data_IF_345436463018
#
_entry.id   IF_345436463018
#
_cell.length_a   1.000
_cell.length_b   1.000
_cell.length_c   1.000
_cell.angle_alpha   90.00
_cell.angle_beta   90.00
_cell.angle_gamma   90.00
#
_symmetry.space_group_name_H-M   'P 1'
#
loop_
_entity.id
_entity.type
_entity.pdbx_description
1 polymer ?
#
# COMPACT_ATOMS: atom_id res chain seq x y z
N UNK A 1 -18.93 -0.59 1.75
CA UNK A 1 -19.68 -1.65 0.83
C UNK A 1 -19.61 -2.95 1.63
N UNK A 2 -20.88 -3.90 1.80
CA UNK A 2 -20.68 -4.89 2.09
C UNK A 2 -20.79 -5.78 1.30
N UNK A 3 -20.44 -7.11 1.01
CA UNK A 3 -20.37 -8.01 -0.01
C UNK A 3 -21.14 -8.57 -0.32
N UNK A 4 -22.02 -9.49 -0.95
CA UNK A 4 -23.35 -9.41 -1.30
C UNK A 4 -23.16 -11.12 -0.74
N UNK A 5 -21.88 -11.68 -1.05
CA UNK A 5 -21.59 -13.29 -0.62
C UNK A 5 -19.85 -13.51 -1.26
N UNK A 6 -19.65 -14.54 -0.72
CA UNK A 6 -18.42 -14.86 -0.68
C UNK A 6 -17.61 -14.88 0.96
N UNK A 7 -15.95 -15.64 0.87
CA UNK A 7 -15.60 -15.75 1.65
C UNK A 7 -14.20 -14.83 2.29
N UNK A 8 -13.94 -14.39 3.17
CA UNK A 8 -12.50 -13.37 2.92
C UNK A 8 -11.27 -14.26 4.07
N UNK A 9 -10.56 -15.00 3.86
CA UNK A 9 -10.13 -15.81 5.04
C UNK A 9 -8.55 -15.34 4.59
N UNK A 10 -7.65 -15.22 6.50
CA UNK A 10 -6.43 -15.27 6.00
C UNK A 10 -5.76 -15.93 7.38
N UNK A 11 -4.99 -17.26 6.60
CA UNK A 11 -4.72 -18.29 7.96
C UNK A 11 -5.28 -19.08 8.44
N UNK A 12 -7.07 -19.03 7.65
CA UNK A 12 -7.93 -19.89 8.12
C UNK A 12 -8.78 -19.31 9.20
N UNK A 13 -8.62 -17.78 9.20
CA UNK A 13 -9.04 -16.41 10.03
C UNK A 13 -10.29 -16.28 9.08
N UNK A 14 -11.62 -16.39 8.90
CA UNK A 14 -12.53 -15.29 8.21
C UNK A 14 -12.43 -13.73 8.60
N UNK A 15 -12.54 -12.80 7.60
CA UNK A 15 -11.93 -11.67 8.22
C UNK A 15 -12.88 -10.95 8.23
N UNK A 16 -14.39 -11.33 7.10
CA UNK A 16 -15.80 -10.62 6.16
C UNK A 16 -16.15 -9.84 7.48
N UNK A 17 -16.62 -10.73 8.97
CA UNK A 17 -17.25 -9.63 9.71
C UNK A 17 -16.69 -9.25 11.29
N UNK A 18 -15.56 -9.35 11.06
CA UNK A 18 -14.23 -8.86 12.04
C UNK A 18 -13.71 -7.76 12.13
N UNK A 19 -13.80 -6.67 11.67
CA UNK A 19 -13.37 -5.23 11.78
C UNK A 19 -12.04 -5.47 12.76
N UNK A 20 -12.22 -6.41 14.15
CA UNK A 20 -11.22 -5.86 14.89
C UNK A 20 -9.85 -6.76 14.70
N UNK A 21 -10.38 -7.71 14.05
CA UNK A 21 -9.30 -8.75 13.51
C UNK A 21 -8.42 -8.26 12.36
N UNK A 22 -9.26 -7.44 11.16
CA UNK A 22 -8.82 -6.67 10.18
C UNK A 22 -7.70 -5.83 10.07
N UNK A 23 -7.79 -5.05 11.58
CA UNK A 23 -7.17 -3.35 11.61
C UNK A 23 -6.04 -4.30 11.98
N UNK A 24 -5.56 -5.17 12.62
CA UNK A 24 -4.30 -5.73 12.74
C UNK A 24 -3.54 -6.90 11.63
N UNK A 25 -4.24 -6.97 10.80
CA UNK A 25 -3.86 -7.84 9.74
C UNK A 25 -3.80 -7.46 8.02
N UNK A 26 -4.64 -5.79 8.37
CA UNK A 26 -4.82 -5.78 6.77
C UNK A 26 -4.07 -3.66 6.75
N UNK A 27 -2.59 -3.64 5.87
CA UNK A 27 -3.00 -2.20 6.01
C UNK A 27 -3.16 -2.13 4.62
N UNK A 28 -3.87 -0.64 4.02
CA UNK A 28 -4.49 -0.10 3.03
C UNK A 28 -4.03 1.44 2.80
N UNK A 29 -3.96 1.17 1.64
CA UNK A 29 -2.77 2.41 1.32
C UNK A 29 -4.32 2.85 -0.06
N UNK A 30 -5.43 3.64 0.04
CA UNK A 30 -5.89 4.57 -1.08
C UNK A 30 -5.26 5.00 -2.21
N UNK A 31 -6.00 5.20 -3.11
CA UNK A 31 -5.49 6.46 -4.19
C UNK A 31 -5.19 7.31 -3.68
N UNK A 32 -6.65 8.39 -3.23
CA UNK A 32 -5.82 9.70 -2.57
C UNK A 32 -5.49 9.14 -1.10
N UNK A 33 -4.65 10.18 -0.77
CA UNK A 33 -3.77 9.97 0.57
C UNK A 33 -5.29 10.60 2.22
N UNK A 34 -5.52 9.79 2.89
CA UNK A 34 -6.61 10.22 3.87
C UNK A 34 -6.17 10.86 4.71
N UNK A 35 -4.86 12.13 4.39
CA UNK A 35 -4.47 12.45 5.44
C UNK A 35 -4.51 13.92 6.01
N UNK A 36 -4.94 14.26 7.46
CA UNK A 36 -5.41 15.75 7.57
C UNK A 36 -4.27 16.43 7.64
N UNK A 37 -4.88 17.82 6.52
CA UNK A 37 -4.00 18.75 5.69
C UNK A 37 -2.85 19.66 7.09
N UNK A 38 -4.01 19.84 7.70
CA UNK A 38 -3.72 21.11 8.66
C UNK A 38 -2.73 20.47 9.73
N UNK A 39 -2.47 19.02 9.66
CA UNK A 39 -1.71 18.50 10.35
C UNK A 39 0.05 17.95 10.05
N UNK A 40 1.19 18.08 10.61
CA UNK A 40 2.34 17.72 10.38
C UNK A 40 2.20 16.56 10.23
N UNK A 41 3.14 15.68 9.03
CA UNK A 41 3.49 13.93 9.14
C UNK A 41 3.59 13.53 10.19
N UNK A 42 4.76 14.06 11.55
CA UNK A 42 4.43 13.62 12.35
C UNK A 42 3.40 12.91 13.31
N UNK A 43 2.37 14.11 13.31
CA UNK A 43 1.18 14.20 13.72
C UNK A 43 0.13 13.13 13.27
N UNK A 44 -0.25 13.35 12.40
CA UNK A 44 -0.67 12.09 11.03
C UNK A 44 -0.30 10.89 11.57
N UNK A 45 1.36 10.61 11.74
CA UNK A 45 1.25 9.32 11.89
C UNK A 45 0.95 8.63 13.34
N UNK A 46 1.28 9.44 14.04
CA UNK A 46 1.18 9.65 15.57
C UNK A 46 -0.41 8.43 15.61
N UNK A 47 -1.26 9.63 15.18
CA UNK A 47 -2.85 8.50 14.70
C UNK A 47 -2.65 7.71 14.88
N UNK A 48 -1.68 7.10 14.04
CA UNK A 48 -1.65 5.75 13.82
C UNK A 48 -0.80 4.67 14.75
N UNK A 49 -0.26 5.14 15.44
CA UNK A 49 0.90 4.40 16.15
C UNK A 49 0.27 4.95 17.52
N UNK A 50 -0.85 5.21 17.79
CA UNK A 50 -1.04 5.51 19.32
C UNK A 50 -1.16 4.49 19.76
N UNK A 51 -1.58 3.21 19.28
CA UNK A 51 -2.23 2.10 20.02
C UNK A 51 -1.72 0.57 18.94
N UNK A 52 -0.32 1.04 18.64
CA UNK A 52 0.38 0.21 17.62
C UNK A 52 1.72 -0.34 19.07
N UNK A 53 2.04 -1.45 18.37
CA UNK A 53 3.28 -2.23 19.23
C UNK A 53 4.74 -1.80 18.83
N UNK A 54 4.57 -0.85 17.65
CA UNK A 54 5.72 -0.43 17.21
C UNK A 54 5.78 0.89 17.37
N UNK A 55 6.79 1.21 18.12
CA UNK A 55 7.92 2.95 18.46
C UNK A 55 7.93 3.34 17.01
N UNK A 56 7.07 4.84 16.70
CA UNK A 56 7.12 5.57 15.62
C UNK A 56 8.46 5.65 15.63
N UNK A 57 9.06 6.38 16.69
CA UNK A 57 10.27 7.05 16.55
C UNK A 57 11.21 6.00 16.48
N UNK A 58 11.54 5.13 16.77
CA UNK A 58 12.55 4.10 15.95
C UNK A 58 12.55 3.63 14.72
N UNK A 59 11.01 3.60 14.31
CA UNK A 59 10.41 3.69 12.44
C UNK A 59 11.08 4.66 11.80
N UNK A 60 11.18 5.70 12.90
CA UNK A 60 11.65 6.96 12.08
C UNK A 60 13.30 6.90 11.80
N UNK A 61 13.81 6.15 12.82
CA UNK A 61 15.42 6.15 12.82
C UNK A 61 16.22 5.39 11.66
N UNK A 62 15.48 4.21 12.32
CA UNK A 62 15.65 2.72 11.29
C UNK A 62 15.28 1.90 11.15
N UNK A 63 13.73 2.46 10.69
CA UNK A 63 12.61 1.56 10.34
C UNK A 63 12.01 1.42 8.85
N UNK A 64 10.85 1.54 9.38
CA UNK A 64 9.74 1.46 7.72
C UNK A 64 10.05 3.05 7.22
N UNK A 65 9.76 3.72 8.55
CA UNK A 65 9.32 5.78 8.29
C UNK A 65 10.45 6.12 7.41
N UNK A 66 11.91 5.50 8.35
CA UNK A 66 13.40 5.64 7.38
C UNK A 66 13.51 5.24 6.35
N UNK A 67 13.45 4.09 5.84
CA UNK A 67 13.50 3.43 4.00
C UNK A 67 12.51 4.26 3.39
N UNK A 68 11.28 4.66 4.13
CA UNK A 68 10.47 5.74 3.52
C UNK A 68 10.81 7.06 3.09
N UNK A 69 11.63 7.66 3.58
CA UNK A 69 12.48 8.94 3.76
C UNK A 69 11.58 9.46 4.38
N UNK A 70 10.40 9.46 5.33
CA UNK A 70 9.72 10.07 5.88
C UNK A 70 10.15 10.44 6.95
N UNK A 71 11.46 10.25 7.64
CA UNK A 71 12.27 11.06 8.49
C UNK A 71 12.58 12.68 8.15
N UNK A 72 12.84 12.62 6.38
CA UNK A 72 13.62 13.83 5.99
C UNK A 72 12.97 14.93 6.27
N UNK A 73 10.88 14.93 6.30
CA UNK A 73 9.41 15.73 6.19
C UNK A 73 8.83 15.76 7.26
N UNK A 74 9.02 14.57 8.03
CA UNK A 74 8.12 14.53 9.14
C UNK A 74 7.72 15.44 10.27
N UNK A 75 8.38 16.73 9.85
CA UNK A 75 7.51 18.10 11.00
C UNK A 75 7.07 18.85 9.85
N UNK A 76 7.13 18.73 8.78
CA UNK A 76 6.41 18.84 8.00
C UNK A 76 4.75 19.01 7.75
N UNK A 77 3.88 20.14 7.50
CA UNK A 77 2.47 19.86 7.39
C UNK A 77 2.47 19.29 5.93
N UNK A 78 1.35 18.67 5.96
CA UNK A 78 0.66 17.81 4.71
C UNK A 78 0.44 18.89 3.61
N UNK A 79 -0.44 20.14 3.72
CA UNK A 79 -0.11 20.84 2.87
C UNK A 79 0.69 21.27 2.14
N UNK A 80 2.20 21.27 2.68
CA UNK A 80 3.10 21.73 1.89
C UNK A 80 4.45 20.63 1.45
N UNK A 81 3.23 19.12 1.50
CA UNK A 81 4.04 17.92 1.19
C UNK A 81 3.75 18.01 0.03
N UNK A 82 4.34 17.40 -1.02
CA UNK A 82 4.12 16.97 -2.37
C UNK A 82 3.51 15.82 -2.45
N UNK A 83 2.91 15.06 -3.55
CA UNK A 83 2.54 13.91 -3.96
C UNK A 83 2.92 12.79 -3.44
N UNK A 84 3.65 12.69 -3.71
CA UNK A 84 5.00 11.57 -3.01
C UNK A 84 5.54 11.62 -2.12
N UNK A 85 5.23 12.63 -1.46
CA UNK A 85 5.81 12.56 0.36
C UNK A 85 4.60 12.53 0.74
N UNK A 86 3.00 12.90 0.47
CA UNK A 86 2.02 12.34 1.07
C UNK A 86 1.60 10.85 0.98
N UNK A 87 1.82 10.21 -0.71
CA UNK A 87 2.16 9.17 -0.49
C UNK A 87 2.75 8.22 0.43
N UNK A 88 4.38 8.60 0.76
CA UNK A 88 4.63 7.76 1.60
C UNK A 88 4.67 7.91 3.05
N UNK A 89 4.03 9.19 3.89
CA UNK A 89 3.11 8.89 4.79
C UNK A 89 2.29 8.34 5.05
N UNK A 90 1.04 8.33 3.97
CA UNK A 90 -0.39 7.57 4.09
C UNK A 90 0.33 5.81 3.93
N UNK A 91 1.32 5.41 3.43
CA UNK A 91 2.03 4.62 3.28
C UNK A 91 2.29 3.90 4.79
N UNK A 92 3.25 4.71 5.55
CA UNK A 92 3.84 4.89 6.32
C UNK A 92 2.46 4.34 8.00
N UNK A 93 1.40 5.21 7.79
CA UNK A 93 0.23 5.14 8.53
C UNK A 93 -0.50 3.86 8.36
N UNK A 94 -0.10 3.08 6.99
CA UNK A 94 -1.11 1.81 6.81
C UNK A 94 -0.02 0.89 7.50
N UNK A 95 1.05 0.77 7.84
CA UNK A 95 1.92 0.07 8.18
C UNK A 95 2.36 -0.12 9.84
N UNK A 96 1.21 0.94 10.43
CA UNK A 96 1.46 1.13 11.61
C UNK A 96 1.64 0.26 12.57
N UNK A 97 0.76 -0.95 12.32
CA UNK A 97 0.28 -2.01 12.97
C UNK A 97 1.06 -3.49 12.13
N UNK A 98 1.92 -3.31 11.40
CA UNK A 98 2.69 -4.52 11.03
C UNK A 98 1.68 -5.44 10.09
N UNK A 99 0.98 -4.75 9.09
CA UNK A 99 0.36 -5.63 8.50
C UNK A 99 0.57 -7.27 8.00
N UNK A 100 0.32 -7.95 7.99
CA UNK A 100 0.40 -9.14 7.37
C UNK A 100 0.47 -8.83 5.59
N UNK A 101 -0.87 -8.09 5.69
CA UNK A 101 -1.16 -8.28 4.36
C UNK A 101 -1.30 -6.45 3.66
N UNK A 102 -0.99 -6.22 2.48
CA UNK A 102 -0.70 -4.67 2.27
C UNK A 102 -1.60 -4.47 1.50
N UNK A 103 -2.76 -3.95 0.93
CA UNK A 103 -3.32 -3.39 -0.05
C UNK A 103 -2.39 -2.09 -0.64
N UNK A 104 -2.42 -1.46 -1.80
CA UNK A 104 -2.18 -0.25 -2.30
C UNK A 104 -3.02 -0.29 -3.54
N UNK A 105 -3.87 0.69 -3.52
CA UNK A 105 -4.69 1.07 -5.08
C UNK A 105 -3.78 2.36 -5.72
N UNK A 106 -2.82 1.55 -6.61
CA UNK A 106 -2.12 2.85 -8.08
C UNK A 106 -1.68 4.03 -6.72
N UNK A 107 -0.43 3.09 -5.66
CA UNK A 107 0.73 3.60 -5.04
C UNK A 107 1.43 4.56 -5.58
N UNK A 108 2.11 4.23 -7.23
CA UNK A 108 3.11 4.96 -7.64
C UNK A 108 1.90 6.06 -8.63
N UNK A 109 1.14 6.03 -8.81
CA UNK A 109 0.42 7.01 -10.01
C UNK A 109 0.99 8.38 -9.30
N UNK A 110 1.48 9.27 -10.75
CA UNK A 110 1.81 10.53 -10.91
C UNK A 110 2.86 10.88 -9.61
N UNK A 111 3.67 9.96 -9.78
CA UNK A 111 5.18 10.12 -8.50
C UNK A 111 6.21 10.51 -9.19
N UNK A 112 7.22 11.21 -8.55
CA UNK A 112 8.31 11.17 -9.55
C UNK A 112 8.91 10.02 -9.19
N UNK A 113 10.45 9.52 -10.00
CA UNK A 113 11.16 7.94 -10.19
C UNK A 113 11.79 7.99 -8.31
N UNK A 114 12.06 8.80 -8.04
CA UNK A 114 12.74 8.65 -6.66
C UNK A 114 11.90 8.15 -5.21
N UNK A 115 10.73 8.97 -5.45
CA UNK A 115 9.21 8.59 -4.81
C UNK A 115 8.78 6.91 -5.20
N UNK A 116 8.98 6.81 -6.38
CA UNK A 116 8.72 5.30 -6.72
C UNK A 116 9.85 4.26 -6.35
N UNK A 117 10.59 4.77 -6.23
CA UNK A 117 11.60 3.67 -6.10
C UNK A 117 11.81 3.17 -4.48
N UNK A 118 11.42 4.85 -3.37
CA UNK A 118 11.38 4.15 -2.03
C UNK A 118 10.17 3.73 -2.05
N UNK A 119 9.29 3.73 -2.60
CA UNK A 119 7.61 2.67 -2.30
C UNK A 119 8.50 1.27 -2.98
N UNK A 120 8.83 0.93 -3.96
CA UNK A 120 9.29 -0.03 -4.88
C UNK A 120 10.11 -0.97 -3.62
N UNK A 121 11.21 -0.64 -2.85
CA UNK A 121 12.60 -0.86 -2.13
C UNK A 121 11.28 -1.06 -0.58
N UNK A 122 10.52 -0.71 -0.21
CA UNK A 122 9.86 -1.15 1.07
C UNK A 122 9.19 -2.67 0.36
N UNK A 123 8.44 -2.28 -0.75
CA UNK A 123 7.14 -3.32 -0.99
C UNK A 123 8.26 -4.65 -1.14
N UNK A 124 9.29 -4.54 -1.45
CA UNK A 124 10.21 -5.83 -1.66
C UNK A 124 10.83 -6.54 -0.32
N UNK A 125 10.84 -5.51 0.53
CA UNK A 125 11.65 -5.32 1.95
C UNK A 125 10.08 -6.29 2.95
N UNK A 126 8.78 -5.83 2.58
CA UNK A 126 7.64 -6.27 3.32
C UNK A 126 7.62 -7.94 2.35
N UNK A 127 7.70 -7.92 1.29
CA UNK A 127 7.31 -9.58 0.84
C UNK A 127 8.44 -10.46 1.69
N UNK A 128 10.08 -9.97 1.90
CA UNK A 128 10.88 -10.70 1.86
C UNK A 128 10.69 -11.25 3.76
N UNK A 129 10.06 -10.59 4.18
CA UNK A 129 9.17 -10.93 5.70
C UNK A 129 7.87 -11.99 5.11
N UNK A 130 7.93 -12.16 4.21
CA UNK A 130 6.62 -13.15 3.84
C UNK A 130 5.65 -12.38 4.46
N UNK A 131 5.71 -11.23 3.85
CA UNK A 131 4.14 -10.44 4.01
C UNK A 131 3.51 -10.74 2.75
N UNK A 132 2.36 -10.05 2.57
CA UNK A 132 1.28 -10.60 1.10
C UNK A 132 1.17 -8.92 0.92
N UNK A 133 1.34 -8.56 -0.44
CA UNK A 133 0.87 -7.45 -1.05
C UNK A 133 0.06 -7.58 -2.40
N UNK A 134 -0.86 -6.60 -2.01
CA UNK A 134 -2.06 -6.43 -3.45
C UNK A 134 -1.81 -5.04 -3.85
N UNK A 135 -1.53 -5.19 -4.90
CA UNK A 135 -1.68 -3.74 -5.90
C UNK A 135 -2.81 -3.79 -6.50
N UNK A 136 -3.07 -2.55 -6.56
CA UNK A 136 -3.80 -2.25 -7.95
C UNK A 136 -2.61 -1.13 -9.36
N UNK A 137 -2.43 -1.22 -10.14
CA UNK A 137 -2.03 -0.77 -10.97
C UNK A 137 -2.12 -1.06 -12.33
N UNK A 138 -1.44 0.25 -13.19
CA UNK A 138 -1.12 -0.21 -14.41
C UNK A 138 0.40 0.36 -15.12
N UNK A 139 1.43 0.59 -13.95
CA UNK A 139 2.76 1.02 -14.22
C UNK A 139 3.87 -0.42 -14.66
N UNK A 140 3.69 -0.35 -15.24
CA UNK A 140 5.14 -1.74 -15.77
C UNK A 140 5.98 -2.24 -14.71
N UNK A 141 7.01 -0.96 -13.77
CA UNK A 141 7.46 -1.27 -13.12
C UNK A 141 6.86 -2.32 -12.01
N UNK A 142 5.62 -1.61 -11.68
CA UNK A 142 4.84 -2.36 -10.32
C UNK A 142 4.21 -3.78 -11.19
N UNK A 143 4.16 -3.78 -11.83
CA UNK A 143 4.23 -5.13 -12.55
C UNK A 143 4.72 -5.98 -12.47
N UNK A 144 5.75 -5.50 -12.76
CA UNK A 144 7.40 -6.61 -13.24
C UNK A 144 7.95 -7.14 -11.61
N UNK A 145 7.22 -6.33 -10.57
CA UNK A 145 7.82 -6.85 -9.01
C UNK A 145 7.23 -7.98 -8.93
N UNK A 146 5.07 -8.19 -9.55
CA UNK A 146 4.11 -9.19 -9.04
C UNK A 146 5.13 -10.67 -9.12
N UNK A 147 4.57 -11.27 -8.35
CA UNK A 147 4.45 -12.67 -8.46
C UNK A 147 3.45 -13.60 -9.06
N UNK A 148 1.98 -12.59 -9.07
CA UNK A 148 0.85 -12.79 -9.81
C UNK A 148 0.56 -11.82 -10.37
N UNK A 149 0.03 -12.14 -11.50
CA UNK A 149 -0.86 -11.17 -12.17
C UNK A 149 -2.48 -11.39 -12.40
N UNK A 150 -3.31 -10.87 -11.63
CA UNK A 150 -4.84 -10.79 -11.93
C UNK A 150 -4.84 -9.36 -12.37
N UNK A 151 -5.92 -9.83 -14.02
CA UNK A 151 -7.19 -8.57 -14.89
C UNK A 151 -8.54 -8.61 -14.39
N UNK A 152 -8.76 -7.77 -13.82
CA UNK A 152 -10.43 -7.83 -13.62
C UNK A 152 -11.04 -7.00 -14.70
N UNK A 153 -11.97 -7.34 -15.21
CA UNK A 153 -12.79 -6.90 -16.32
C UNK A 153 -14.39 -6.72 -16.15
N UNK A 154 -14.86 -6.28 -16.44
CA UNK A 154 -16.37 -6.58 -15.88
C UNK A 154 -16.82 -7.16 -14.78
N UNK A 155 -16.22 -6.86 -13.37
CA UNK A 155 -15.95 -7.25 -12.17
C UNK A 155 -15.76 -8.52 -12.30
N UNK A 156 -15.06 -9.13 -13.25
CA UNK A 156 -14.98 -10.88 -13.08
C UNK A 156 -13.11 -10.81 -12.95
N UNK A 157 -12.55 -11.32 -12.11
CA UNK A 157 -10.93 -11.33 -11.90
C UNK A 157 -10.59 -12.69 -12.42
N UNK A 158 -9.39 -12.64 -13.38
CA UNK A 158 -9.18 -13.90 -14.47
C UNK A 158 -7.59 -13.74 -14.14
N UNK A 159 -6.83 -15.01 -13.41
CA UNK A 159 -5.77 -15.02 -13.31
C UNK A 159 -4.76 -15.31 -14.64
N UNK A 160 -3.64 -14.16 -14.68
CA UNK A 160 -3.17 -13.99 -16.33
C UNK A 160 -1.47 -14.16 -15.99
N UNK A 161 -0.81 -14.62 -17.09
CA UNK A 161 0.41 -15.00 -17.58
C UNK A 161 1.53 -13.76 -16.80
N UNK A 162 1.86 -13.65 -15.80
CA UNK A 162 2.91 -12.49 -14.93
C UNK A 162 3.84 -12.22 -15.83
N UNK A 163 3.70 -12.35 -17.76
CA UNK A 163 4.83 -12.07 -18.36
C UNK A 163 4.35 -11.35 -19.73
N UNK A 164 2.74 -11.05 -19.22
CA UNK A 164 1.84 -10.01 -20.09
C UNK A 164 2.14 -8.77 -19.62
N UNK A 165 2.70 -7.78 -20.71
CA UNK A 165 2.92 -7.14 -20.57
C UNK A 165 2.78 -5.86 -22.33
N UNK A 166 3.05 -4.26 -22.11
CA UNK A 166 2.74 -3.72 -23.35
C UNK A 166 1.53 -4.28 -24.18
N UNK A 167 1.60 -4.50 -25.43
CA UNK A 167 0.87 -4.12 -26.46
C UNK A 167 -0.12 -5.34 -26.29
N UNK A 168 0.06 -6.58 -25.87
CA UNK A 168 -0.53 -7.66 -25.10
C UNK A 168 -1.62 -7.15 -24.40
N UNK A 169 -1.01 -7.18 -22.91
CA UNK A 169 -1.57 -6.27 -21.97
C UNK A 169 -3.01 -5.36 -22.19
N UNK A 170 -2.53 -4.52 -23.75
CA UNK A 170 -3.49 -3.64 -23.62
C UNK A 170 -4.50 -4.43 -24.44
N UNK A 171 -4.17 -5.33 -25.96
CA UNK A 171 -5.10 -5.87 -26.36
C UNK A 171 -6.31 -7.01 -25.19
N UNK A 172 -5.82 -7.84 -24.93
CA UNK A 172 -6.55 -8.32 -23.82
C UNK A 172 -7.33 -7.45 -23.09
N UNK A 173 -6.90 -6.02 -22.18
CA UNK A 173 -7.65 -4.97 -21.89
C UNK A 173 -8.99 -4.71 -22.75
N UNK A 174 -8.46 -4.32 -24.25
CA UNK A 174 -9.33 -4.00 -24.72
C UNK A 174 -10.39 -5.05 -25.56
N UNK A 175 -9.94 -6.46 -25.97
CA UNK A 175 -10.52 -7.38 -26.21
C UNK A 175 -12.18 -7.93 -25.42
N UNK A 176 -12.93 -7.27 -25.13
CA UNK A 176 -14.07 -7.29 -24.52
C UNK A 176 -15.12 -6.31 -24.25
#
# INVERSE_FOLDING_TARGET
>A
MRADSGSFTINGVDLINDNKKRKGIIGYVPQENPLITELTARDNLRLWYCDSALDMEKELKDGVLKLLGVDEFVDVRIDRLSGGMKKRVSIGCAVAHDPAVLILDEPSAALDLECKEKIREYLEEHKKRDGIVLITTHDEAELAICNRLVMMKNGVLTEENRGLRGAELLKKLSEG
#
